data_IF_252297374569
#
_entry.id   IF_252297374569
#
_cell.length_a   1.000
_cell.length_b   1.000
_cell.length_c   1.000
_cell.angle_alpha   90.00
_cell.angle_beta   90.00
_cell.angle_gamma   90.00
#
_symmetry.space_group_name_H-M   'P 1'
#
loop_
_entity.id
_entity.type
_entity.pdbx_description
1 polymer ?
#
# COMPACT_ATOMS: atom_id res chain seq x y z
N UNK A 1 -14.35 -19.83 11.10
CA UNK A 1 -14.40 -20.31 9.81
C UNK A 1 -13.10 -19.44 9.25
N UNK A 2 -12.12 -19.71 8.38
CA UNK A 2 -11.15 -19.22 7.53
C UNK A 2 -12.59 -17.62 6.96
N UNK A 3 -12.07 -16.79 6.42
CA UNK A 3 -12.64 -15.60 5.71
C UNK A 3 -12.66 -16.70 4.40
N UNK A 4 -13.53 -16.01 3.85
CA UNK A 4 -13.07 -16.45 2.63
C UNK A 4 -13.03 -15.66 1.88
N UNK A 5 -11.52 -16.14 0.66
CA UNK A 5 -11.09 -15.45 0.03
C UNK A 5 -11.63 -14.16 -1.09
N UNK A 6 -11.42 -13.29 -1.13
CA UNK A 6 -12.11 -12.45 -2.04
C UNK A 6 -12.28 -12.50 -3.23
N UNK A 7 -11.09 -13.46 -3.86
CA UNK A 7 -11.51 -14.01 -5.72
C UNK A 7 -10.81 -15.20 -5.24
N UNK A 8 -11.08 -16.08 -6.39
CA UNK A 8 -10.13 -17.04 -6.27
C UNK A 8 -9.43 -17.20 -7.52
N UNK A 9 -9.20 -15.64 -8.42
CA UNK A 9 -8.35 -15.38 -9.60
C UNK A 9 -7.01 -14.68 -9.04
N UNK A 10 -5.91 -14.79 -9.58
CA UNK A 10 -4.27 -14.10 -8.97
C UNK A 10 -4.66 -12.85 -9.36
N UNK A 11 -4.22 -11.65 -8.15
CA UNK A 11 -4.09 -10.52 -8.70
C UNK A 11 -2.12 -10.54 -8.39
N UNK A 12 -2.24 -9.64 -9.26
CA UNK A 12 -0.84 -9.30 -9.21
C UNK A 12 -0.53 -7.90 -9.31
N UNK A 13 -0.04 -7.05 -8.36
CA UNK A 13 1.14 -6.28 -8.31
C UNK A 13 2.09 -5.99 -9.05
N UNK A 14 2.58 -5.30 -10.42
CA UNK A 14 3.63 -5.31 -11.32
C UNK A 14 3.85 -7.19 -11.81
N UNK A 15 4.56 -7.37 -11.60
CA UNK A 15 5.40 -9.19 -11.86
C UNK A 15 5.09 -9.57 -10.34
N UNK A 16 4.74 -9.32 -8.93
CA UNK A 16 4.53 -9.81 -7.79
C UNK A 16 2.82 -10.64 -7.48
N UNK A 17 2.73 -11.64 -6.97
CA UNK A 17 1.31 -12.35 -6.88
C UNK A 17 1.38 -11.70 -5.61
N UNK A 18 0.35 -11.07 -5.82
CA UNK A 18 -0.06 -10.76 -4.37
C UNK A 18 -1.92 -10.62 -3.63
N UNK A 19 -1.88 -11.73 -4.31
CA UNK A 19 -3.61 -12.48 -3.84
C UNK A 19 -3.73 -12.38 -1.92
N UNK A 20 -2.81 -13.06 -1.24
CA UNK A 20 -3.27 -13.15 0.18
C UNK A 20 -3.48 -11.95 1.11
N UNK A 21 -2.36 -10.62 0.01
CA UNK A 21 -2.12 -9.05 0.86
C UNK A 21 -3.36 -8.54 0.28
N UNK A 22 -4.27 -8.61 -0.11
CA UNK A 22 -5.54 -7.92 -0.76
C UNK A 22 -6.91 -8.02 0.08
N UNK A 23 -6.95 -6.82 0.74
CA UNK A 23 -8.09 -6.73 1.23
C UNK A 23 -9.44 -6.29 0.80
N UNK A 24 -9.26 -5.27 -0.32
CA UNK A 24 -10.31 -4.63 -0.80
C UNK A 24 -10.49 -4.76 -2.47
N UNK A 25 -11.66 -5.21 -2.99
CA UNK A 25 -11.52 -5.75 -4.71
C UNK A 25 -12.91 -4.86 -5.52
N UNK A 26 -12.92 -4.21 -6.38
CA UNK A 26 -13.76 -3.64 -7.09
C UNK A 26 -13.68 -4.36 -8.52
N UNK A 27 -14.58 -3.88 -9.29
CA UNK A 27 -14.32 -4.36 -10.88
C UNK A 27 -13.18 -3.98 -11.91
N UNK A 28 -12.84 -2.78 -11.24
CA UNK A 28 -11.50 -2.55 -11.82
C UNK A 28 -10.43 -2.19 -10.96
N UNK A 29 -10.64 -2.50 -9.70
CA UNK A 29 -9.53 -1.84 -8.69
C UNK A 29 -9.00 -2.81 -7.76
N UNK A 30 -8.07 -2.78 -6.95
CA UNK A 30 -7.97 -3.75 -5.57
C UNK A 30 -7.21 -2.44 -4.43
N UNK A 31 -7.24 -3.20 -3.10
CA UNK A 31 -6.23 -2.61 -2.30
C UNK A 31 -5.49 -3.57 -1.56
N UNK A 32 -4.32 -3.38 -1.06
CA UNK A 32 -3.70 -4.10 -0.37
C UNK A 32 -3.01 -3.62 0.31
N UNK A 33 -2.19 -4.52 1.50
CA UNK A 33 -1.46 -3.85 2.40
C UNK A 33 0.50 -4.22 1.80
N UNK A 34 0.93 -3.20 2.31
CA UNK A 34 2.37 -2.91 2.37
C UNK A 34 2.95 -3.73 2.75
N UNK A 35 4.04 -4.22 2.21
CA UNK A 35 4.83 -5.19 2.97
C UNK A 35 5.84 -4.22 3.75
N UNK A 36 6.68 -3.06 3.69
CA UNK A 36 7.08 -2.39 3.95
C UNK A 36 6.79 -1.01 4.94
N UNK A 37 5.80 -1.08 5.24
CA UNK A 37 4.92 0.36 5.15
C UNK A 37 5.69 1.41 5.94
N UNK A 38 5.36 2.47 5.71
CA UNK A 38 6.15 3.94 6.00
C UNK A 38 5.70 4.19 7.86
N UNK A 39 4.37 4.22 7.82
CA UNK A 39 3.60 4.30 8.99
C UNK A 39 2.91 3.33 9.52
N UNK A 40 2.53 2.70 10.44
CA UNK A 40 1.40 1.59 10.69
C UNK A 40 0.06 2.05 9.77
N UNK A 41 -0.73 0.88 8.94
CA UNK A 41 -1.82 1.21 7.97
C UNK A 41 -1.78 1.98 6.78
N UNK A 42 -0.13 1.89 6.21
CA UNK A 42 -0.28 2.07 5.02
C UNK A 42 -0.38 1.60 4.03
N UNK A 43 -1.19 1.34 3.24
CA UNK A 43 -1.82 0.51 2.09
C UNK A 43 -1.52 1.61 0.70
N UNK A 44 -1.68 0.54 0.00
CA UNK A 44 -1.86 0.99 -1.77
C UNK A 44 -3.31 0.35 -2.28
N UNK A 45 -3.41 1.39 -3.29
CA UNK A 45 -5.04 1.40 -3.91
C UNK A 45 -4.40 0.98 -5.20
N UNK A 46 -4.59 -0.17 -6.15
CA UNK A 46 -4.32 -0.46 -7.64
C UNK A 46 -5.43 -0.88 -8.93
N UNK A 47 -5.23 0.09 -9.72
CA UNK A 47 -5.98 -0.88 -10.91
C UNK A 47 -6.05 -2.29 -11.58
N UNK A 48 -6.55 -2.81 -11.66
CA UNK A 48 -6.61 -4.51 -11.60
C UNK A 48 -5.76 -4.50 -13.03
N UNK A 49 -5.79 -3.62 -14.32
CA UNK A 49 -4.74 -3.97 -15.26
C UNK A 49 -3.89 -3.34 -15.33
N UNK A 50 -2.44 -4.25 -15.13
CA UNK A 50 -1.22 -4.11 -14.79
C UNK A 50 -1.07 -2.73 -15.66
N UNK A 51 -0.69 -1.06 -15.77
CA UNK A 51 0.20 -0.14 -16.29
C UNK A 51 0.84 0.41 -15.73
N UNK A 52 1.72 0.92 -16.54
CA UNK A 52 3.02 1.79 -15.68
C UNK A 52 2.52 3.20 -15.19
N UNK A 53 1.98 3.55 -15.90
CA UNK A 53 1.83 5.22 -15.76
C UNK A 53 0.61 5.53 -15.60
N UNK A 54 0.39 6.57 -14.68
CA UNK A 54 -1.36 6.99 -14.71
C UNK A 54 -1.92 7.67 -15.66
N UNK A 55 -1.35 7.88 -16.91
CA UNK A 55 -2.24 8.35 -17.85
C UNK A 55 -1.94 7.33 -19.13
N UNK A 56 -1.85 6.22 -18.74
CA UNK A 56 -2.17 4.88 -19.31
C UNK A 56 -3.69 4.37 -18.93
N UNK A 57 -4.05 4.87 -17.60
CA UNK A 57 -5.67 4.61 -17.15
C UNK A 57 -6.84 5.17 -18.08
N UNK A 58 -7.76 4.26 -18.24
CA UNK A 58 -9.02 5.28 -19.19
C UNK A 58 -9.85 5.75 -17.80
N UNK A 59 -11.06 6.65 -18.44
CA UNK A 59 -11.22 7.40 -17.38
C UNK A 59 -12.50 6.57 -16.19
N UNK A 60 -12.63 5.31 -16.91
CA UNK A 60 -13.53 4.64 -15.87
C UNK A 60 -12.30 3.93 -14.87
N UNK A 61 -11.40 3.59 -14.71
CA UNK A 61 -10.37 3.41 -14.37
C UNK A 61 -9.68 3.63 -13.18
N UNK A 62 -9.68 5.01 -13.84
CA UNK A 62 -9.58 6.73 -12.94
C UNK A 62 -10.71 6.89 -11.88
N UNK A 63 -11.96 6.63 -12.18
CA UNK A 63 -12.69 7.14 -11.45
C UNK A 63 -12.98 5.83 -10.48
N UNK A 64 -12.82 4.85 -10.82
CA UNK A 64 -12.92 3.23 -9.88
C UNK A 64 -11.44 3.22 -8.89
N UNK A 65 -10.90 4.04 -9.25
CA UNK A 65 -9.57 4.13 -8.40
C UNK A 65 -9.53 4.74 -7.17
N UNK A 66 -9.98 6.32 -7.84
CA UNK A 66 -10.29 7.35 -6.72
C UNK A 66 -11.41 7.29 -5.86
N UNK A 67 -12.15 6.55 -6.47
CA UNK A 67 -13.58 5.98 -5.62
C UNK A 67 -13.15 4.97 -4.71
N UNK A 68 -12.13 3.94 -4.72
CA UNK A 68 -12.26 2.95 -4.25
C UNK A 68 -10.93 3.65 -2.68
N UNK A 69 -9.91 4.46 -3.41
CA UNK A 69 -9.07 5.41 -2.46
C UNK A 69 -9.91 6.07 -1.73
N UNK A 70 -10.73 6.75 -1.81
CA UNK A 70 -11.63 7.28 -0.72
C UNK A 70 -12.03 6.43 0.00
N UNK A 71 -12.85 5.13 -0.24
CA UNK A 71 -13.26 4.35 0.94
C UNK A 71 -12.53 3.95 1.66
N UNK A 72 -11.34 2.97 0.76
CA UNK A 72 -10.02 2.48 1.84
C UNK A 72 -9.76 3.78 3.01
N UNK A 73 -9.69 5.12 2.74
CA UNK A 73 -8.93 6.40 2.87
C UNK A 73 -10.29 6.15 4.32
N UNK A 74 -11.62 6.31 4.28
CA UNK A 74 -12.52 6.38 5.49
C UNK A 74 -12.06 4.76 6.68
N UNK A 75 -11.98 3.76 5.93
CA UNK A 75 -11.47 2.83 6.63
C UNK A 75 -10.51 2.95 7.36
N UNK A 76 -9.09 3.09 6.47
CA UNK A 76 -7.66 3.46 7.56
C UNK A 76 -7.65 4.21 8.34
N UNK A 77 -8.49 5.31 8.15
CA UNK A 77 -8.74 6.49 9.20
C UNK A 77 -9.54 6.38 10.44
N UNK A 78 -10.40 5.18 10.39
CA UNK A 78 -10.78 4.79 11.51
C UNK A 78 -10.49 3.64 12.02
N UNK A 79 -9.82 3.17 11.28
CA UNK A 79 -9.68 2.08 11.93
C UNK A 79 -8.03 1.90 12.49
N UNK A 80 -6.94 2.95 12.15
CA UNK A 80 -6.22 3.35 12.70
C UNK A 80 -6.16 4.83 13.69
N UNK A 81 -7.04 5.29 13.68
CA UNK A 81 -7.33 6.31 14.71
C UNK A 81 -6.43 7.97 13.73
N UNK A 82 -6.27 8.03 12.75
CA UNK A 82 -5.94 8.78 12.06
C UNK A 82 -6.80 10.18 12.48
N UNK A 83 -5.84 11.37 11.86
CA UNK A 83 -6.46 12.10 12.38
C UNK A 83 -6.56 13.15 10.63
N UNK A 84 -6.19 12.67 10.10
CA UNK A 84 -5.57 12.96 8.84
C UNK A 84 -4.71 11.59 7.43
N UNK A 85 -4.33 11.69 5.85
CA UNK A 85 -3.80 10.75 5.58
C UNK A 85 -2.93 11.65 4.27
N UNK A 86 -1.83 10.97 3.83
CA UNK A 86 -1.67 11.41 2.63
C UNK A 86 -1.52 10.36 1.88
N UNK A 87 -1.95 11.19 0.61
CA UNK A 87 -3.36 10.33 -0.52
C UNK A 87 -1.70 10.77 -1.52
N UNK A 88 -0.84 9.74 -2.19
CA UNK A 88 -0.09 10.19 -3.10
C UNK A 88 0.60 8.84 -3.88
N UNK A 89 0.62 9.30 -5.25
CA UNK A 89 0.90 8.36 -6.33
C UNK A 89 2.30 9.00 -6.93
N UNK A 90 3.05 8.30 -7.38
CA UNK A 90 4.42 8.06 -7.56
C UNK A 90 4.01 7.85 -9.28
N UNK A 91 4.42 8.80 -10.30
CA UNK A 91 4.11 8.46 -11.40
C UNK A 91 5.28 8.20 -12.42
N UNK A 92 6.50 7.18 -12.52
CA UNK A 92 7.07 6.97 -13.20
C UNK A 92 8.31 7.22 -12.65
N UNK A 93 9.46 6.68 -12.88
CA UNK A 93 11.02 6.41 -12.06
C UNK A 93 11.19 7.51 -11.75
N UNK A 94 10.61 8.79 -12.33
CA UNK A 94 11.75 9.93 -11.85
C UNK A 94 10.78 10.66 -10.69
N UNK A 95 9.73 10.06 -10.47
CA UNK A 95 8.92 10.35 -9.29
C UNK A 95 9.23 9.49 -7.84
N UNK A 96 9.96 8.77 -8.28
CA UNK A 96 10.13 7.51 -7.09
C UNK A 96 9.45 6.51 -7.35
N UNK A 97 8.39 5.77 -8.30
CA UNK A 97 8.27 4.88 -8.68
C UNK A 97 9.39 3.60 -8.69
N UNK A 98 8.73 2.49 -7.79
CA UNK A 98 9.72 1.16 -7.74
C UNK A 98 9.31 0.36 -8.44
N UNK A 99 7.92 0.05 -8.17
CA UNK A 99 6.84 -1.32 -8.92
C UNK A 99 6.15 -0.05 -10.47
N UNK A 100 6.83 -0.52 -11.65
CA UNK A 100 5.88 -0.51 -12.85
C UNK A 100 4.33 -0.44 -13.04
N UNK A 101 3.51 -0.90 -12.08
CA UNK A 101 2.19 -0.52 -11.75
C UNK A 101 1.84 0.40 -11.24
N UNK A 102 0.91 1.29 -11.49
CA UNK A 102 0.15 2.52 -10.78
C UNK A 102 -0.50 1.73 -9.72
N UNK A 103 -0.08 2.86 -8.86
CA UNK A 103 -0.73 2.32 -7.18
C UNK A 103 -1.12 4.06 -6.24
N UNK A 104 -1.74 3.86 -5.48
CA UNK A 104 -1.97 4.83 -4.51
C UNK A 104 -1.56 4.58 -3.66
N UNK A 105 -0.88 5.57 -2.60
CA UNK A 105 -0.73 5.38 -1.30
C UNK A 105 -1.60 5.91 -0.42
N UNK A 106 -1.89 5.26 0.70
CA UNK A 106 -2.52 6.16 1.63
C UNK A 106 -2.04 5.38 3.03
N UNK A 107 -2.01 6.92 3.32
CA UNK A 107 -1.00 6.35 4.97
C UNK A 107 -1.65 7.86 5.64
N UNK A 108 -2.28 6.83 7.12
CA UNK A 108 -2.72 7.51 7.98
C UNK A 108 -1.86 8.27 8.88
N UNK A 109 -2.62 9.54 9.16
CA UNK A 109 -1.44 10.28 9.50
C UNK A 109 -2.18 10.42 11.70
N UNK A 110 -1.35 10.75 12.20
CA UNK A 110 -1.53 11.58 13.69
C UNK A 110 -0.95 12.85 14.21
N UNK A 111 -1.35 13.46 15.08
CA UNK A 111 -0.56 14.13 15.66
C UNK A 111 1.18 14.06 16.33
N UNK A 112 1.91 14.21 15.88
CA UNK A 112 3.56 14.33 16.05
C UNK A 112 4.06 12.30 15.53
N UNK A 113 3.25 11.84 14.54
CA UNK A 113 3.63 10.57 14.18
C UNK A 113 5.05 10.30 13.66
N UNK A 114 5.39 11.87 13.18
CA UNK A 114 6.71 11.71 13.12
C UNK A 114 7.39 13.11 13.47
N UNK A 115 8.20 12.78 14.74
CA UNK A 115 8.80 13.69 15.44
C UNK A 115 7.73 14.53 15.89
N UNK A 116 8.23 15.06 17.15
CA UNK A 116 6.95 16.46 17.89
C UNK A 116 7.11 17.48 17.01
N UNK A 117 6.75 17.99 15.68
CA UNK A 117 6.70 18.85 14.50
C UNK A 117 6.22 18.78 13.61
N UNK A 118 5.53 17.47 13.65
CA UNK A 118 4.74 16.75 12.16
C UNK A 118 4.77 16.53 11.40
N UNK A 119 6.49 16.02 11.10
CA UNK A 119 7.80 15.92 9.78
C UNK A 119 7.28 15.03 8.92
N UNK A 120 6.30 16.60 8.02
CA UNK A 120 5.27 16.34 6.66
C UNK A 120 6.92 16.30 5.73
N UNK A 121 7.32 16.51 5.64
CA UNK A 121 8.80 16.49 4.70
C UNK A 121 9.28 15.14 4.87
N UNK A 122 9.77 14.79 6.08
CA UNK A 122 10.08 13.38 6.23
C UNK A 122 9.63 12.20 5.68
N UNK A 123 8.47 12.30 5.68
CA UNK A 123 7.33 11.10 4.88
C UNK A 123 7.61 11.23 3.47
N UNK A 124 7.95 12.38 2.69
CA UNK A 124 8.13 12.41 1.37
C UNK A 124 9.51 12.27 1.16
N UNK A 125 10.50 12.39 1.75
CA UNK A 125 12.38 11.68 2.01
C UNK A 125 12.06 10.30 2.14
N UNK A 126 11.13 9.87 3.05
CA UNK A 126 10.81 8.40 2.56
C UNK A 126 10.61 7.85 2.17
N UNK A 127 9.27 8.19 1.01
CA UNK A 127 9.21 7.63 -0.16
C UNK A 127 9.75 7.71 -1.12
N UNK A 128 10.56 8.80 -1.48
CA UNK A 128 11.72 8.84 -2.26
C UNK A 128 13.10 8.15 -2.18
N UNK A 129 13.47 7.38 -0.60
CA UNK A 129 14.53 6.90 -0.56
C UNK A 129 13.85 5.10 -0.09
N UNK A 130 15.10 5.07 -0.20
CA UNK A 130 15.37 2.99 0.21
C UNK A 130 14.15 2.56 0.91
N UNK A 131 13.44 3.65 1.58
CA UNK A 131 11.98 2.99 3.27
C UNK A 131 10.93 3.31 1.88
N UNK A 132 11.26 3.53 0.55
CA UNK A 132 9.87 3.80 -0.28
C UNK A 132 9.71 2.77 -0.98
N UNK A 133 10.70 2.11 -1.53
CA UNK A 133 11.05 1.28 -2.58
C UNK A 133 10.43 -0.15 -2.24
N UNK A 134 9.27 -0.22 -2.30
CA UNK A 134 8.75 -1.83 -2.22
C UNK A 134 9.14 -2.70 -3.16
N UNK A 135 9.38 -2.03 -4.81
CA UNK A 135 9.69 -3.16 -5.78
C UNK A 135 11.08 -4.24 -5.13
N UNK A 136 11.95 -2.94 -5.17
CA UNK A 136 13.31 -3.20 -4.80
C UNK A 136 13.08 -4.38 -3.64
N UNK A 137 12.19 -4.37 -2.33
CA UNK A 137 11.75 -5.42 -1.14
C UNK A 137 11.22 -6.58 -1.90
N UNK A 138 10.22 -6.62 -2.62
CA UNK A 138 9.13 -7.11 -3.02
C UNK A 138 10.60 -8.40 -3.96
N UNK A 139 10.99 -7.66 -4.85
CA UNK A 139 12.43 -8.63 -5.36
C UNK A 139 13.43 -9.56 -4.24
N UNK A 140 13.99 -8.72 -3.27
CA UNK A 140 14.46 -9.41 -2.21
C UNK A 140 13.89 -10.77 -2.22
N UNK A 141 12.76 -10.44 -1.55
CA UNK A 141 11.78 -11.58 -1.08
C UNK A 141 11.14 -12.53 -1.35
N UNK A 142 11.34 -12.13 -3.05
CA UNK A 142 10.84 -13.58 -4.32
C UNK A 142 12.45 -14.09 -4.49
N UNK A 143 13.42 -13.30 -4.77
CA UNK A 143 14.88 -14.33 -4.60
C UNK A 143 15.53 -14.76 -3.61
N UNK A 144 14.63 -14.80 -2.08
CA UNK A 144 15.10 -15.38 -0.86
C UNK A 144 16.22 -14.53 -0.65
N UNK A 145 16.87 -13.24 -1.00
CA UNK A 145 17.89 -12.49 -0.33
C UNK A 145 18.08 -12.22 0.76
N UNK A 146 18.90 -12.39 2.04
CA UNK A 146 18.95 -11.70 3.14
C UNK A 146 19.43 -10.94 3.45
N UNK A 147 18.68 -9.52 4.07
CA UNK A 147 19.61 -8.32 4.06
C UNK A 147 20.75 -7.78 4.51
N UNK A 148 21.08 -6.90 3.73
CA UNK A 148 22.73 -6.64 4.19
C UNK A 148 22.66 -5.80 5.13
N UNK A 149 23.80 -5.45 6.11
CA UNK A 149 23.04 -5.05 7.56
C UNK A 149 23.89 -3.31 7.30
N UNK A 150 23.08 -2.58 7.05
CA UNK A 150 23.40 -1.11 7.32
C UNK A 150 22.43 -0.52 8.36
N UNK A 151 22.98 0.49 8.94
CA UNK A 151 22.31 1.22 10.00
C UNK A 151 21.99 2.73 10.27
N UNK A 152 21.11 2.81 9.47
CA UNK A 152 20.91 4.49 9.21
C UNK A 152 19.77 4.44 10.25
N UNK A 153 19.88 5.81 10.49
CA UNK A 153 19.12 6.67 11.99
C UNK A 153 17.34 6.02 12.28
N UNK A 154 17.17 5.57 10.96
CA UNK A 154 15.58 4.58 10.81
C UNK A 154 16.14 3.13 10.78
N UNK A 155 16.81 2.64 10.91
CA UNK A 155 17.05 0.84 10.57
C UNK A 155 16.09 -0.26 11.33
N UNK A 156 15.36 0.11 12.13
CA UNK A 156 14.22 -0.71 12.61
C UNK A 156 13.03 -1.25 11.94
N UNK A 157 12.89 -0.69 10.81
CA UNK A 157 11.86 -0.53 9.74
C UNK A 157 11.90 -1.94 8.69
N UNK A 158 11.53 -3.51 9.15
CA UNK A 158 11.89 -4.33 8.99
C UNK A 158 10.91 -4.63 8.12
N UNK A 159 10.92 -5.43 7.17
CA UNK A 159 9.62 -6.18 5.79
C UNK A 159 9.42 -6.76 6.68
N UNK A 160 7.80 -7.20 6.59
CA UNK A 160 6.74 -7.84 7.24
C UNK A 160 6.74 -9.09 6.54
N UNK A 161 6.62 -9.89 7.67
CA UNK A 161 6.19 -11.42 7.24
C UNK A 161 4.86 -11.61 6.72
N UNK A 162 4.76 -12.54 6.09
CA UNK A 162 3.50 -13.21 4.78
C UNK A 162 2.47 -13.02 5.83
N UNK A 163 2.56 -14.04 7.12
CA UNK A 163 1.31 -14.56 7.74
C UNK A 163 0.86 -12.77 8.35
N UNK A 164 2.14 -11.73 8.72
CA UNK A 164 1.40 -10.95 9.37
C UNK A 164 0.82 -9.56 8.33
N UNK A 165 0.96 -9.97 7.31
CA UNK A 165 0.00 -9.05 6.31
C UNK A 165 -0.80 -9.98 6.05
N UNK A 166 -0.96 -11.35 5.70
CA UNK A 166 -1.99 -12.06 5.52
C UNK A 166 -3.64 -11.39 6.70
N UNK A 167 -2.99 -11.22 7.91
CA UNK A 167 -3.69 -11.24 9.28
C UNK A 167 -4.15 -9.83 9.14
N UNK A 168 -3.19 -9.02 8.87
CA UNK A 168 -4.13 -7.33 8.08
C UNK A 168 -4.86 -7.41 7.49
N UNK A 169 -4.83 -8.01 6.10
CA UNK A 169 -5.77 -8.56 4.95
C UNK A 169 -6.58 -8.78 5.23
N UNK A 170 -6.76 -9.83 6.11
CA UNK A 170 -8.14 -10.06 6.47
C UNK A 170 -8.96 -9.12 7.70
N UNK A 171 -8.14 -8.83 8.56
CA UNK A 171 -9.07 -7.58 9.26
C UNK A 171 -9.17 -6.73 8.46
N UNK A 172 -8.43 -6.39 7.67
CA UNK A 172 -9.21 -4.80 7.09
C UNK A 172 -10.54 -5.28 6.02
N UNK A 173 -9.97 -6.10 5.60
CA UNK A 173 -11.54 -6.82 4.73
C UNK A 173 -12.71 -6.89 5.61
N UNK A 174 -12.40 -7.61 6.63
CA UNK A 174 -13.94 -7.41 7.78
C UNK A 174 -14.51 -5.88 8.54
N UNK A 175 -13.29 -5.24 8.06
CA UNK A 175 -13.52 -3.77 8.66
C UNK A 175 -14.22 -3.03 7.26
N UNK A 176 -13.33 -3.43 6.23
CA UNK A 176 -14.61 -2.58 4.96
C UNK A 176 -16.00 -3.08 4.17
N UNK A 177 -16.25 -4.45 4.75
CA UNK A 177 -17.56 -4.89 5.02
C UNK A 177 -18.27 -4.00 6.13
N UNK A 178 -18.09 -3.26 7.35
CA UNK A 178 -18.38 -2.18 8.29
C UNK A 178 -18.91 -1.33 7.48
N UNK A 179 -18.54 -0.62 6.53
CA UNK A 179 -18.66 0.37 6.16
C UNK A 179 -19.69 0.02 4.96
N UNK A 180 -21.02 1.01 5.30
CA UNK A 180 -22.09 0.89 4.43
C UNK A 180 -21.53 2.15 3.63
N UNK A 181 -22.37 1.62 1.96
CA UNK A 181 -22.74 3.07 1.38
C UNK A 181 -23.22 3.73 1.28
#
# INVERSE_FOLDING_TARGET
>A
MPPKPLTNLPIHFGPFLVTPQVFHITPLSYALVNLKPLLPGHVLVCPRRVVPRFTSLTPAEVTDLFSTVQRVSHVIERVYGAHALNIAIQDGRAAGQSVEHVHCHVIPRRDADMDAKGGGDKLYEMMEGEEGDVGGELKRRQNGEKQGRFVGPDADRKPRSDEEMRKEAEWLAEEMEKEVD
#
